data_IF_599672207604
#
_entry.id   IF_599672207604
#
_cell.length_a   1.000
_cell.length_b   1.000
_cell.length_c   1.000
_cell.angle_alpha   90.00
_cell.angle_beta   90.00
_cell.angle_gamma   90.00
#
_symmetry.space_group_name_H-M   'P 1'
#
loop_
_entity.id
_entity.type
_entity.pdbx_description
1 polymer ?
#
# COMPACT_ATOMS: atom_id res chain seq x y z
N UNK A 1 30.32 -35.59 -23.21
CA UNK A 1 31.08 -34.63 -22.26
C UNK A 1 31.57 -33.76 -22.74
N UNK A 2 31.16 -32.44 -22.91
CA UNK A 2 31.77 -31.32 -22.86
C UNK A 2 30.95 -29.94 -22.33
N UNK A 3 31.99 -29.36 -21.60
CA UNK A 3 31.76 -27.88 -21.03
C UNK A 3 31.24 -26.92 -21.50
N UNK A 4 29.59 -26.47 -20.93
CA UNK A 4 29.53 -25.29 -21.70
C UNK A 4 29.64 -24.27 -20.30
N UNK A 5 30.86 -22.83 -20.89
CA UNK A 5 30.67 -21.93 -19.62
C UNK A 5 29.50 -20.41 -20.07
N UNK A 6 28.95 -19.80 -19.41
CA UNK A 6 28.55 -18.21 -19.75
C UNK A 6 28.11 -18.06 -20.94
N UNK A 7 26.96 -17.43 -20.82
CA UNK A 7 26.78 -16.07 -20.22
C UNK A 7 25.88 -15.34 -20.40
N UNK A 8 25.01 -14.52 -19.43
CA UNK A 8 24.57 -13.25 -19.88
C UNK A 8 22.81 -13.13 -20.33
N UNK A 9 22.09 -12.93 -19.13
CA UNK A 9 20.95 -12.09 -18.78
C UNK A 9 21.19 -11.42 -17.84
N UNK A 10 21.11 -9.89 -17.57
CA UNK A 10 21.30 -9.27 -16.54
C UNK A 10 22.34 -8.12 -16.55
N UNK A 11 22.23 -6.88 -17.42
CA UNK A 11 23.80 -5.94 -16.93
C UNK A 11 23.29 -5.53 -15.61
N UNK A 12 24.72 -5.38 -15.08
CA UNK A 12 25.28 -4.19 -14.37
C UNK A 12 24.31 -3.09 -13.07
N UNK A 13 24.80 -3.83 -11.79
CA UNK A 13 24.73 -3.08 -10.94
C UNK A 13 25.76 -3.08 -9.61
N UNK A 14 27.23 -3.08 -9.94
CA UNK A 14 28.02 -3.05 -9.10
C UNK A 14 28.82 -1.39 -8.80
N UNK A 15 28.28 -1.28 -7.38
CA UNK A 15 29.58 -0.45 -6.66
C UNK A 15 28.90 -0.06 -5.45
N UNK A 16 29.29 -0.56 -4.04
CA UNK A 16 28.89 -0.36 -3.22
C UNK A 16 29.91 1.37 -2.70
N UNK A 17 29.63 2.78 -3.04
CA UNK A 17 29.53 3.91 -2.08
C UNK A 17 29.35 4.33 -0.54
N UNK A 18 30.42 4.19 0.17
CA UNK A 18 30.14 4.50 1.86
C UNK A 18 29.39 5.91 2.07
N UNK A 19 28.32 5.80 2.77
CA UNK A 19 28.02 7.37 3.65
C UNK A 19 28.17 7.02 4.60
N UNK A 20 29.04 7.45 5.46
CA UNK A 20 29.47 8.10 6.40
C UNK A 20 28.31 8.84 7.77
N UNK A 21 28.23 8.26 8.62
CA UNK A 21 26.94 8.72 9.55
C UNK A 21 27.73 9.73 10.52
N UNK A 22 27.73 10.78 10.53
CA UNK A 22 28.45 11.55 11.78
C UNK A 22 26.76 11.52 12.72
N UNK A 23 27.10 11.25 14.20
CA UNK A 23 26.13 11.60 15.04
C UNK A 23 26.22 12.97 15.34
N UNK A 24 24.90 13.18 15.41
CA UNK A 24 24.63 15.06 15.93
C UNK A 24 24.23 14.46 17.86
N UNK A 25 24.73 15.96 18.27
CA UNK A 25 24.78 15.18 20.09
C UNK A 25 23.64 15.68 20.61
N UNK A 26 23.34 15.13 21.85
CA UNK A 26 22.25 14.97 22.53
C UNK A 26 22.06 16.49 23.18
N UNK A 27 20.92 17.29 23.13
CA UNK A 27 20.02 18.22 23.58
C UNK A 27 19.32 17.46 24.27
N UNK A 28 19.48 17.78 25.79
CA UNK A 28 18.50 18.33 26.86
C UNK A 28 17.79 18.85 26.57
N UNK A 29 15.92 18.66 26.44
CA UNK A 29 15.19 19.65 26.86
C UNK A 29 14.47 19.21 27.68
N UNK A 30 14.30 20.22 29.03
CA UNK A 30 13.35 20.60 29.92
C UNK A 30 12.33 20.40 29.35
N UNK A 31 11.53 19.30 30.12
CA UNK A 31 9.96 19.35 30.30
C UNK A 31 9.37 20.85 30.59
N UNK A 32 8.55 21.33 30.08
CA UNK A 32 7.30 22.30 30.31
C UNK A 32 6.25 21.65 30.92
N UNK A 33 5.16 21.82 31.75
CA UNK A 33 4.05 20.86 32.20
C UNK A 33 2.75 21.14 31.04
N UNK A 34 1.45 20.99 31.07
CA UNK A 34 0.61 20.96 30.08
C UNK A 34 -0.51 22.31 30.85
N UNK A 35 -0.82 23.20 30.24
CA UNK A 35 -1.84 24.30 31.02
C UNK A 35 -3.25 23.81 30.53
N UNK A 36 -4.00 23.94 31.84
CA UNK A 36 -5.23 23.72 32.03
C UNK A 36 -6.49 24.58 30.86
N UNK A 37 -6.79 23.44 30.46
CA UNK A 37 -7.90 24.19 29.64
C UNK A 37 -9.01 25.39 30.13
N UNK A 38 -9.01 26.40 29.47
CA UNK A 38 -10.23 27.24 29.40
C UNK A 38 -11.84 26.72 29.24
N UNK A 39 -12.86 26.97 30.11
CA UNK A 39 -13.97 26.93 29.14
C UNK A 39 -14.70 27.67 28.44
N UNK A 40 -14.81 27.29 26.95
CA UNK A 40 -15.53 28.48 26.53
C UNK A 40 -17.17 27.68 25.97
N UNK A 41 -17.90 28.42 26.81
CA UNK A 41 -19.13 27.98 26.32
C UNK A 41 -19.38 29.74 25.41
N UNK A 42 -19.48 28.41 23.84
CA UNK A 42 -20.26 29.38 22.55
C UNK A 42 -20.96 27.83 21.70
N UNK A 43 -22.42 27.79 21.75
CA UNK A 43 -22.54 27.14 21.03
C UNK A 43 -22.55 27.82 19.37
N UNK A 44 -22.29 26.57 18.16
CA UNK A 44 -22.23 26.59 17.13
C UNK A 44 -23.50 27.11 16.32
N UNK A 45 -24.39 28.16 16.49
CA UNK A 45 -25.31 27.80 15.16
C UNK A 45 -24.98 26.94 14.01
N UNK A 46 -26.11 26.62 13.28
CA UNK A 46 -25.59 25.21 12.42
C UNK A 46 -25.14 26.12 10.75
N UNK A 47 -24.52 24.97 10.06
CA UNK A 47 -23.99 25.21 8.87
C UNK A 47 -23.80 24.00 8.24
N UNK A 48 -24.54 24.21 6.76
CA UNK A 48 -24.19 22.28 5.84
C UNK A 48 -24.21 21.12 6.69
N UNK A 49 -25.01 20.84 5.68
CA UNK A 49 -25.80 19.49 5.77
C UNK A 49 -24.04 18.28 5.52
N UNK A 50 -23.69 17.76 6.32
CA UNK A 50 -22.57 16.46 6.65
C UNK A 50 -23.01 15.44 5.56
N UNK A 51 -22.94 15.97 4.15
CA UNK A 51 -23.28 14.78 3.27
C UNK A 51 -21.42 14.13 2.67
N UNK A 52 -20.92 13.58 3.85
CA UNK A 52 -19.64 12.87 3.28
C UNK A 52 -19.81 11.90 2.22
N UNK A 53 -19.06 11.95 1.46
CA UNK A 53 -18.99 11.13 0.22
C UNK A 53 -19.00 9.69 1.07
N UNK A 54 -19.95 8.81 0.50
CA UNK A 54 -20.66 7.68 1.11
C UNK A 54 -18.92 6.80 -0.10
N UNK A 55 -19.19 5.32 0.80
CA UNK A 55 -18.49 4.08 0.12
C UNK A 55 -18.75 3.90 -1.03
N UNK A 56 -20.26 3.73 -1.63
CA UNK A 56 -20.79 3.28 -2.51
C UNK A 56 -20.61 4.54 -4.01
N UNK A 57 -20.76 5.90 -3.62
CA UNK A 57 -20.26 6.98 -4.19
C UNK A 57 -18.48 6.56 -4.79
N UNK A 58 -17.67 6.32 -3.53
CA UNK A 58 -16.37 6.07 -4.18
C UNK A 58 -16.07 5.62 -5.41
N UNK A 59 -16.66 4.04 -4.86
CA UNK A 59 -16.78 2.92 -5.69
C UNK A 59 -17.16 3.03 -6.99
N UNK A 60 -18.03 3.89 -6.99
CA UNK A 60 -19.26 4.17 -8.37
C UNK A 60 -18.21 5.22 -9.21
N UNK A 61 -17.44 6.36 -8.13
CA UNK A 61 -16.54 6.93 -9.42
C UNK A 61 -15.68 5.80 -9.76
N UNK A 62 -15.04 5.45 -8.70
CA UNK A 62 -13.55 4.23 -8.89
C UNK A 62 -13.65 3.24 -10.36
N UNK A 63 -14.99 3.12 -10.40
CA UNK A 63 -15.37 2.14 -11.43
C UNK A 63 -15.95 2.42 -12.91
N UNK A 64 -15.53 4.18 -12.91
CA UNK A 64 -15.97 4.93 -14.26
C UNK A 64 -14.28 4.54 -14.72
N UNK A 65 -14.10 4.50 -16.48
CA UNK A 65 -13.11 4.36 -17.18
C UNK A 65 -12.43 5.79 -17.13
N UNK A 66 -13.51 7.41 -16.85
CA UNK A 66 -13.58 8.40 -16.90
C UNK A 66 -12.67 8.99 -15.99
N UNK A 67 -12.67 8.41 -14.74
CA UNK A 67 -11.83 8.50 -13.42
C UNK A 67 -10.21 8.50 -13.80
N UNK A 68 -10.04 7.48 -14.64
CA UNK A 68 -8.64 7.81 -15.22
C UNK A 68 -8.15 8.40 -16.24
N UNK A 69 -8.94 8.98 -17.05
CA UNK A 69 -8.87 9.17 -18.08
C UNK A 69 -9.31 8.73 -19.30
N UNK A 70 -9.35 7.24 -19.39
CA UNK A 70 -9.41 5.97 -19.78
C UNK A 70 -10.88 5.84 -20.93
N UNK A 71 -10.47 5.18 -21.97
CA UNK A 71 -11.78 5.08 -22.42
C UNK A 71 -12.21 3.73 -22.14
N UNK A 72 -11.28 2.25 -21.73
CA UNK A 72 -11.12 0.84 -21.84
C UNK A 72 -12.42 0.81 -20.34
N UNK A 73 -13.10 -0.19 -20.26
CA UNK A 73 -13.71 -0.68 -18.84
C UNK A 73 -13.15 -0.87 -17.84
N UNK A 74 -13.01 -0.54 -17.06
CA UNK A 74 -12.62 -0.93 -15.30
C UNK A 74 -13.19 -1.89 -14.94
N UNK A 75 -12.28 -2.64 -14.55
CA UNK A 75 -13.06 -4.09 -14.31
C UNK A 75 -11.75 -3.88 -12.42
N UNK A 76 -13.21 -4.05 -11.85
CA UNK A 76 -13.61 -4.35 -9.97
C UNK A 76 -13.11 -5.48 -9.88
N UNK A 77 -12.39 -5.81 -8.94
CA UNK A 77 -12.02 -6.39 -7.91
C UNK A 77 -11.97 -6.50 -6.65
N UNK A 78 -12.54 -7.58 -5.68
CA UNK A 78 -13.00 -7.22 -4.16
C UNK A 78 -12.08 -8.25 -3.60
N UNK A 79 -11.85 -7.76 -2.43
CA UNK A 79 -10.80 -8.84 -1.22
C UNK A 79 -11.86 -8.69 0.11
N UNK A 80 -11.33 -9.23 0.82
CA UNK A 80 -11.68 -8.88 2.47
C UNK A 80 -11.81 -7.34 3.01
N UNK A 81 -10.19 -7.05 2.48
CA UNK A 81 -9.85 -5.90 3.01
C UNK A 81 -10.00 -4.73 2.23
N UNK A 82 -10.60 -4.84 0.55
CA UNK A 82 -10.10 -3.68 -0.71
C UNK A 82 -10.83 -3.68 -1.24
N UNK A 83 -10.49 -3.17 -2.38
CA UNK A 83 -11.13 -3.38 -3.54
C UNK A 83 -10.43 -2.56 -4.75
N UNK A 84 -10.15 -2.93 -5.60
CA UNK A 84 -8.81 -2.87 -6.97
C UNK A 84 -9.80 -2.74 -8.29
N UNK A 85 -8.96 -1.62 -8.70
CA UNK A 85 -9.31 -0.89 -10.05
C UNK A 85 -8.61 -1.13 -11.06
N UNK A 86 -9.40 -2.13 -12.05
CA UNK A 86 -8.04 -2.35 -13.43
C UNK A 86 -8.43 -1.53 -14.55
N UNK A 87 -7.67 -0.12 -14.53
CA UNK A 87 -7.65 0.67 -15.74
C UNK A 87 -7.25 0.33 -16.59
N UNK A 88 -6.70 0.43 -17.78
CA UNK A 88 -5.90 0.52 -19.06
C UNK A 88 -4.85 -0.24 -18.59
N UNK A 89 -3.51 0.78 -17.88
CA UNK A 89 -2.67 0.87 -17.39
C UNK A 89 -2.10 0.74 -16.18
N UNK A 90 -2.94 0.94 -15.01
CA UNK A 90 -2.21 0.94 -14.01
C UNK A 90 -3.89 0.04 -12.93
N UNK A 91 -3.52 -0.51 -12.01
CA UNK A 91 -4.29 -0.86 -11.14
C UNK A 91 -4.27 -0.22 -10.03
N UNK A 92 -5.29 0.10 -9.08
CA UNK A 92 -5.97 1.51 -8.32
C UNK A 92 -6.68 0.35 -7.04
N UNK A 93 -5.84 0.50 -5.64
CA UNK A 93 -6.28 0.05 -4.59
C UNK A 93 -6.42 0.65 -3.23
N UNK A 94 -8.15 0.64 -3.05
CA UNK A 94 -8.82 1.06 -2.26
C UNK A 94 -9.06 0.48 -1.18
N UNK A 95 -8.36 0.68 0.46
CA UNK A 95 -8.74 0.25 1.25
C UNK A 95 -10.09 0.30 1.68
N UNK A 96 -10.88 -0.83 2.69
CA UNK A 96 -12.24 -1.07 3.00
C UNK A 96 -12.09 -0.35 4.30
N UNK A 97 -13.15 1.18 4.69
CA UNK A 97 -12.99 1.50 6.06
C UNK A 97 -13.79 0.85 7.47
N UNK A 98 -13.09 -0.38 7.25
CA UNK A 98 -13.23 -1.50 8.27
C UNK A 98 -11.97 -1.69 9.84
N UNK A 99 -12.66 -2.08 10.66
CA UNK A 99 -11.75 -2.57 11.97
C UNK A 99 -11.84 -3.81 12.20
N UNK A 100 -10.64 -4.36 11.87
CA UNK A 100 -10.45 -6.33 12.04
C UNK A 100 -9.78 -6.03 13.02
N UNK A 101 -9.62 -7.35 13.64
CA UNK A 101 -8.84 -7.76 15.01
C UNK A 101 -6.70 -7.77 14.33
N UNK A 102 -6.99 -7.70 13.16
CA UNK A 102 -5.05 -7.62 12.51
C UNK A 102 -5.02 -6.14 11.73
N UNK A 103 -6.26 -5.58 11.63
CA UNK A 103 -5.99 -4.21 10.72
C UNK A 103 -7.11 -3.20 11.05
N UNK A 104 -6.50 -2.10 11.05
CA UNK A 104 -7.45 -0.38 11.31
C UNK A 104 -7.16 0.05 10.07
N UNK A 105 -8.54 0.11 9.48
CA UNK A 105 -8.59 0.80 8.10
C UNK A 105 -9.78 2.15 8.23
N UNK A 106 -10.40 2.20 9.95
CA UNK A 106 -11.79 3.12 9.72
C UNK A 106 -11.20 4.12 9.42
N UNK A 107 -10.10 5.06 10.38
CA UNK A 107 -9.66 6.75 9.91
C UNK A 107 -8.66 6.55 8.70
N UNK A 108 -9.13 7.54 8.22
CA UNK A 108 -8.47 8.28 6.69
C UNK A 108 -6.93 8.22 6.84
N UNK A 109 -7.01 8.85 7.89
CA UNK A 109 -4.98 8.77 7.92
C UNK A 109 -4.72 7.10 8.36
N UNK A 110 -5.48 6.35 8.91
CA UNK A 110 -4.72 4.94 8.89
C UNK A 110 -4.76 4.29 7.49
N UNK A 111 -5.67 4.64 6.63
CA UNK A 111 -5.60 4.06 5.14
C UNK A 111 -4.57 4.99 4.48
N UNK A 112 -4.18 6.12 5.04
CA UNK A 112 -3.22 6.87 4.12
C UNK A 112 -1.81 5.83 4.62
N UNK A 113 -1.39 6.01 5.51
CA UNK A 113 -0.31 5.80 6.42
C UNK A 113 -0.02 3.87 5.73
N UNK A 114 -1.15 3.36 5.47
CA UNK A 114 -1.29 1.66 5.45
C UNK A 114 -1.26 2.08 4.02
N UNK A 115 -1.49 2.90 2.98
CA UNK A 115 -1.31 2.93 1.61
C UNK A 115 -0.09 3.10 1.33
N UNK A 116 0.96 3.98 2.18
CA UNK A 116 2.25 4.41 2.05
C UNK A 116 3.21 3.32 2.53
N UNK A 117 2.73 2.54 3.28
CA UNK A 117 3.68 1.72 4.36
C UNK A 117 3.05 0.31 2.81
N UNK A 118 2.57 0.17 2.03
CA UNK A 118 2.47 -0.88 1.55
C UNK A 118 2.87 -0.47 -0.05
N UNK A 119 3.37 0.59 -0.45
CA UNK A 119 4.48 0.82 -1.43
C UNK A 119 5.33 0.95 -1.12
N UNK A 120 5.90 1.22 -0.16
CA UNK A 120 7.54 1.66 0.46
C UNK A 120 7.63 -0.21 0.58
N UNK A 121 6.92 -1.09 1.32
CA UNK A 121 7.36 -2.45 1.47
C UNK A 121 7.37 -3.15 0.53
N UNK A 122 6.20 -2.93 -0.64
CA UNK A 122 6.12 -3.93 -1.81
C UNK A 122 7.20 -3.56 -3.28
N UNK A 123 7.23 -2.27 -2.99
CA UNK A 123 8.56 -1.56 -4.10
C UNK A 123 10.04 -2.35 -3.75
N UNK A 124 10.40 -2.80 -2.64
CA UNK A 124 11.62 -3.95 -2.36
C UNK A 124 11.61 -5.27 -3.15
N UNK A 125 10.47 -5.75 -3.53
CA UNK A 125 10.37 -7.24 -4.02
C UNK A 125 9.81 -7.03 -5.40
N UNK A 126 9.06 -5.89 -5.78
CA UNK A 126 8.35 -5.62 -6.62
C UNK A 126 8.73 -4.12 -7.58
N UNK A 127 10.19 -3.65 -7.42
CA UNK A 127 10.65 -2.80 -7.92
C UNK A 127 9.70 -2.49 -9.66
N UNK A 128 9.02 -1.22 -9.55
CA UNK A 128 8.29 -0.67 -10.55
C UNK A 128 6.43 -1.17 -11.07
N UNK A 129 6.10 -2.02 -9.96
CA UNK A 129 4.98 -2.02 -9.96
C UNK A 129 4.32 -1.31 -8.77
N UNK A 130 4.61 -1.04 -7.68
CA UNK A 130 4.65 -0.12 -7.27
C UNK A 130 4.70 0.92 -7.44
N UNK A 131 3.95 2.10 -7.87
CA UNK A 131 3.91 3.53 -7.98
C UNK A 131 3.94 4.62 -7.06
N UNK A 132 2.74 4.57 -6.62
CA UNK A 132 2.51 5.65 -6.01
C UNK A 132 1.25 5.74 -4.74
N UNK A 133 0.98 6.53 -3.70
CA UNK A 133 0.22 6.94 -3.26
C UNK A 133 -0.74 7.97 -3.83
N UNK A 134 -2.01 7.81 -3.94
CA UNK A 134 -2.85 8.97 -4.97
C UNK A 134 -3.97 9.19 -4.22
N UNK A 135 -4.62 10.43 -3.69
CA UNK A 135 -5.46 11.07 -3.20
C UNK A 135 -6.84 10.39 -4.66
N UNK A 136 -7.79 10.46 -3.63
CA UNK A 136 -9.58 10.35 -4.15
C UNK A 136 -9.69 11.76 -3.68
N UNK A 137 -9.95 12.97 -4.50
CA UNK A 137 -10.40 14.33 -3.56
C UNK A 137 -11.39 14.51 -4.03
N UNK A 138 -12.49 15.29 -2.99
CA UNK A 138 -13.77 15.77 -3.68
C UNK A 138 -13.77 17.68 -3.73
N UNK A 139 -13.81 18.30 -5.10
CA UNK A 139 -13.78 19.31 -5.55
C UNK A 139 -15.60 20.09 -6.08
N UNK A 140 -15.79 20.64 -4.84
CA UNK A 140 -17.91 20.81 -5.11
C UNK A 140 -18.45 19.40 -4.45
N UNK A 141 -19.14 19.50 -5.69
CA UNK A 141 -19.65 17.84 -5.33
C UNK A 141 -19.37 16.77 -6.23
N UNK A 142 -18.25 16.55 -6.78
CA UNK A 142 -17.56 15.86 -7.79
C UNK A 142 -16.24 15.01 -7.26
N UNK A 143 -16.08 13.67 -7.37
CA UNK A 143 -15.26 13.30 -7.20
C UNK A 143 -13.74 13.13 -8.09
N UNK A 144 -12.61 13.24 -7.98
CA UNK A 144 -11.40 13.26 -8.47
C UNK A 144 -10.63 12.98 -8.69
N UNK A 145 -9.46 12.25 -9.13
CA UNK A 145 -8.63 11.48 -8.68
C UNK A 145 -7.03 12.12 -8.80
N UNK A 146 -6.65 12.63 -7.92
CA UNK A 146 -5.11 13.19 -7.82
C UNK A 146 -5.68 15.12 -7.54
N UNK A 147 -4.68 15.76 -7.66
CA UNK A 147 -4.58 17.23 -7.48
C UNK A 147 -5.45 17.91 -6.10
N UNK A 148 -5.75 18.61 -6.01
CA UNK A 148 -6.23 19.99 -5.13
C UNK A 148 -8.09 19.55 -4.84
N UNK A 149 -8.09 19.78 -3.33
CA UNK A 149 -9.36 19.19 -2.87
C UNK A 149 -9.63 18.43 -1.65
N UNK A 150 -10.71 18.43 -0.99
CA UNK A 150 -11.12 17.97 0.23
C UNK A 150 -10.51 16.48 -0.36
N UNK A 151 -9.84 15.70 0.74
CA UNK A 151 -9.83 14.42 0.43
C UNK A 151 -10.18 13.59 0.95
N UNK A 152 -11.08 12.35 0.15
CA UNK A 152 -12.48 11.85 0.74
C UNK A 152 -11.93 10.31 0.81
N UNK A 153 -10.31 10.09 0.21
CA UNK A 153 -9.53 8.67 0.15
C UNK A 153 -8.19 8.50 -0.09
N UNK A 154 -7.77 7.57 -0.31
CA UNK A 154 -6.56 7.01 -0.51
C UNK A 154 -6.39 6.09 -1.81
N UNK A 155 -5.75 5.69 -2.57
CA UNK A 155 -5.86 4.81 -3.46
C UNK A 155 -3.82 4.55 -3.72
N UNK A 156 -3.40 3.27 -3.43
CA UNK A 156 -2.36 2.42 -3.85
C UNK A 156 -2.19 2.52 -5.36
N UNK A 157 -1.17 3.45 -6.16
CA UNK A 157 -0.93 2.95 -7.31
C UNK A 157 -0.23 2.33 -8.18
N UNK A 158 -0.64 0.98 -9.09
CA UNK A 158 0.00 -0.03 -9.16
C UNK A 158 0.19 -0.30 -10.98
N UNK A 159 1.23 -0.74 -11.26
CA UNK A 159 1.64 -1.03 -13.19
C UNK A 159 0.01 -2.04 -12.77
N UNK A 160 -0.35 -1.89 -14.25
CA UNK A 160 -1.28 -3.26 -14.18
C UNK A 160 -0.41 -4.67 -14.69
N UNK A 161 -0.43 -5.72 -14.01
CA UNK A 161 0.29 -6.62 -14.64
C UNK A 161 -0.30 -7.90 -15.46
N UNK A 162 -0.05 -8.15 -16.41
CA UNK A 162 -0.53 -9.11 -17.69
C UNK A 162 -1.07 -10.14 -16.84
N UNK A 163 -2.74 -10.59 -17.02
CA UNK A 163 -3.74 -11.53 -16.41
C UNK A 163 -3.16 -13.08 -16.82
N UNK A 164 -2.15 -12.77 -17.84
CA UNK A 164 -2.32 -14.19 -18.44
C UNK A 164 -1.31 -14.67 -17.82
N UNK A 165 -0.11 -14.02 -17.24
CA UNK A 165 1.18 -13.80 -16.24
C UNK A 165 0.59 -14.23 -14.26
N UNK A 166 -0.54 -14.32 -13.91
CA UNK A 166 -0.86 -14.46 -12.77
C UNK A 166 -0.89 -16.03 -12.81
N UNK A 167 -0.24 -16.53 -11.58
CA UNK A 167 -0.22 -17.90 -11.33
C UNK A 167 -1.46 -18.65 -11.46
N UNK A 168 -2.51 -18.42 -10.74
CA UNK A 168 -3.55 -19.09 -11.73
C UNK A 168 -3.49 -19.36 -12.88
N UNK A 169 -3.74 -18.76 -13.61
CA UNK A 169 -3.84 -18.35 -15.17
C UNK A 169 -2.70 -19.35 -16.24
N UNK A 170 -1.17 -19.34 -15.44
CA UNK A 170 -0.10 -20.04 -15.52
C UNK A 170 -0.96 -21.69 -15.07
N UNK A 171 -1.41 -21.89 -14.12
CA UNK A 171 -1.54 -23.06 -14.14
C UNK A 171 -2.52 -23.08 -14.48
N UNK A 172 -3.67 -22.58 -14.72
CA UNK A 172 -5.04 -23.62 -15.99
C UNK A 172 -4.27 -23.82 -17.32
N UNK A 173 -3.17 -23.04 -17.77
CA UNK A 173 -2.54 -23.48 -18.84
C UNK A 173 -1.59 -24.33 -19.39
N UNK A 174 -0.92 -25.35 -17.45
CA UNK A 174 0.10 -25.71 -17.73
C UNK A 174 1.34 -25.35 -17.78
N UNK A 175 1.20 -23.90 -17.72
CA UNK A 175 2.95 -23.07 -18.23
C UNK A 175 3.84 -23.08 -16.76
N UNK A 176 2.65 -23.18 -15.56
CA UNK A 176 3.59 -23.16 -13.96
C UNK A 176 4.44 -24.22 -13.53
N UNK A 177 5.80 -23.99 -13.92
CA UNK A 177 6.42 -25.04 -13.89
C UNK A 177 7.39 -25.02 -12.28
N UNK A 178 7.99 -25.78 -11.72
CA UNK A 178 8.47 -26.37 -10.79
C UNK A 178 10.00 -25.31 -10.65
N UNK A 179 10.72 -24.72 -12.06
CA UNK A 179 11.23 -23.61 -11.96
C UNK A 179 10.96 -22.13 -10.98
N UNK A 180 9.41 -22.27 -11.81
CA UNK A 180 9.13 -20.50 -10.87
C UNK A 180 9.02 -20.85 -9.68
N UNK A 181 8.40 -21.70 -8.86
CA UNK A 181 9.00 -22.37 -7.61
C UNK A 181 10.12 -22.28 -7.30
N UNK A 182 11.31 -22.04 -7.62
CA UNK A 182 12.58 -22.37 -7.08
C UNK A 182 12.70 -20.96 -7.12
N UNK A 183 12.54 -19.98 -8.16
CA UNK A 183 13.10 -18.27 -8.61
C UNK A 183 12.36 -17.90 -7.71
N UNK A 184 11.19 -18.11 -7.17
CA UNK A 184 10.19 -17.75 -6.16
C UNK A 184 10.93 -17.32 -4.97
N UNK A 185 11.21 -19.28 -3.98
CA UNK A 185 11.98 -19.31 -3.02
C UNK A 185 13.39 -18.38 -2.72
N UNK A 186 14.25 -18.40 -3.96
CA UNK A 186 15.65 -17.92 -4.49
C UNK A 186 15.03 -16.34 -3.89
N UNK A 187 14.24 -15.91 -4.77
CA UNK A 187 13.80 -14.03 -4.61
C UNK A 187 13.60 -13.98 -2.86
N UNK A 188 12.92 -14.54 -2.49
CA UNK A 188 12.39 -14.81 -1.12
C UNK A 188 13.46 -14.82 -0.01
N UNK A 189 14.15 -16.05 -0.23
CA UNK A 189 15.48 -16.23 0.78
C UNK A 189 16.59 -15.41 0.93
N UNK A 190 16.83 -14.53 -0.49
CA UNK A 190 17.93 -13.73 -0.52
C UNK A 190 17.42 -12.09 -0.09
N UNK A 191 16.01 -11.85 -0.32
CA UNK A 191 15.40 -10.46 0.28
C UNK A 191 15.59 -10.76 2.07
N UNK A 192 14.98 -11.99 2.57
CA UNK A 192 14.74 -11.94 3.89
C UNK A 192 16.00 -12.05 4.60
N UNK A 193 17.25 -12.68 3.77
CA UNK A 193 18.33 -12.37 4.18
C UNK A 193 19.17 -11.03 4.72
N UNK A 194 18.58 -9.99 4.42
CA UNK A 194 19.17 -8.76 3.84
C UNK A 194 17.96 -7.18 4.76
N UNK A 195 16.95 -8.32 4.66
CA UNK A 195 15.77 -7.43 5.63
C UNK A 195 15.70 -6.97 6.58
N UNK A 196 15.92 -5.64 7.13
CA UNK A 196 15.64 -5.35 8.76
C UNK A 196 14.78 -6.36 9.49
N UNK A 197 15.58 -6.86 10.24
CA UNK A 197 14.60 -7.26 11.50
C UNK A 197 13.98 -6.47 12.44
N UNK A 198 12.84 -6.89 12.55
CA UNK A 198 12.20 -6.18 14.13
C UNK A 198 12.82 -7.07 15.41
N UNK A 199 12.89 -6.22 15.88
CA UNK A 199 13.91 -6.32 17.22
C UNK A 199 12.10 -6.86 18.09
N UNK A 200 12.30 -8.24 18.23
CA UNK A 200 11.17 -8.90 19.33
C UNK A 200 11.93 -9.91 20.37
N UNK A 201 11.08 -9.74 21.59
CA UNK A 201 10.81 -11.07 22.18
C UNK A 201 10.26 -12.57 21.80
N UNK A 202 10.95 -13.86 22.10
CA UNK A 202 9.86 -14.81 21.96
C UNK A 202 8.80 -14.75 22.30
N UNK A 203 8.74 -14.04 23.42
CA UNK A 203 7.24 -13.75 24.18
C UNK A 203 6.49 -13.02 23.79
N UNK A 204 7.17 -11.71 23.34
CA UNK A 204 6.59 -10.57 22.33
C UNK A 204 5.61 -11.36 21.33
N UNK A 205 6.60 -11.50 20.68
CA UNK A 205 6.11 -12.90 19.39
C UNK A 205 4.54 -13.72 19.65
N UNK A 206 5.29 -14.69 20.29
CA UNK A 206 3.90 -15.09 21.04
C UNK A 206 2.92 -15.29 21.11
N UNK A 207 2.62 -13.63 22.18
CA UNK A 207 1.62 -12.88 22.95
C UNK A 207 1.14 -12.03 21.37
N UNK A 208 1.85 -12.01 20.47
CA UNK A 208 1.34 -10.90 19.29
C UNK A 208 0.26 -12.32 18.76
N UNK A 209 0.67 -13.48 18.70
CA UNK A 209 0.41 -14.58 17.41
C UNK A 209 -0.72 -15.22 18.50
N UNK A 210 -0.77 -15.25 19.41
CA UNK A 210 -2.17 -15.51 20.77
C UNK A 210 -3.50 -15.10 20.06
N UNK A 211 -3.11 -13.21 20.09
CA UNK A 211 -3.64 -12.58 20.30
C UNK A 211 -4.72 -11.85 18.69
N UNK A 212 -3.82 -12.83 17.35
CA UNK A 212 -3.91 -12.95 16.17
C UNK A 212 -4.97 -14.53 16.02
N UNK A 213 -4.75 -15.19 16.87
CA UNK A 213 -5.57 -16.47 16.70
C UNK A 213 -6.54 -16.22 17.03
N UNK A 214 -6.74 -15.83 18.59
CA UNK A 214 -8.00 -15.70 19.08
C UNK A 214 -8.99 -14.55 18.96
N UNK A 215 -8.96 -13.74 17.91
CA UNK A 215 -9.61 -12.65 17.41
C UNK A 215 -10.06 -12.80 16.14
#
# INVERSE_FOLDING_TARGET
>A
MRRWRLTSFFPDMQNPARVHLSRPRRHTVRAAGPPRPHHASGRPTGFASDNATSWDELVAFLSRPSAYGDVAPVTSIETHISRVFLSERYAYKLKKPVRLPFVDFSALSLRHAACQSEVVLNRMLAPGVYLDVIPVVERGRHLHLGGSGRIVDWLVKMRRLPAASALPAMLARGEAHRRHAYALADRLASFYRTAPRVATTPEGYANRLIRWIDA
#
